data_IF_254663815933
#
_entry.id   IF_254663815933
#
_cell.length_a   1.000
_cell.length_b   1.000
_cell.length_c   1.000
_cell.angle_alpha   90.00
_cell.angle_beta   90.00
_cell.angle_gamma   90.00
#
_symmetry.space_group_name_H-M   'P 1'
#
loop_
_entity.id
_entity.type
_entity.pdbx_description
1 polymer ?
#
# COMPACT_ATOMS: atom_id res chain seq x y z
N UNK A 1 -9.10 9.16 17.90
CA UNK A 1 -7.94 8.65 17.68
C UNK A 1 -7.92 7.70 16.77
N UNK A 2 -6.91 7.99 15.47
CA UNK A 2 -7.42 7.27 14.02
C UNK A 2 -6.32 6.27 14.30
N UNK A 3 -6.91 4.90 14.10
CA UNK A 3 -5.65 3.77 13.75
C UNK A 3 -4.69 4.22 13.41
N UNK A 4 -3.56 4.47 13.83
CA UNK A 4 -2.09 4.24 12.86
C UNK A 4 -1.76 3.31 12.39
N UNK A 5 -2.17 3.14 10.99
CA UNK A 5 -2.15 1.61 9.88
C UNK A 5 -0.72 2.81 8.87
N UNK A 6 -0.05 3.55 9.57
CA UNK A 6 0.13 5.22 8.71
C UNK A 6 1.68 5.37 8.86
N UNK A 7 2.60 4.45 9.36
CA UNK A 7 4.22 4.56 9.15
C UNK A 7 4.76 4.31 8.02
N UNK A 8 4.16 3.24 7.13
CA UNK A 8 4.53 2.56 5.76
C UNK A 8 3.08 2.71 4.37
N UNK A 9 2.11 2.92 5.33
CA UNK A 9 0.97 3.18 4.10
C UNK A 9 0.34 4.44 4.08
N UNK A 10 -0.05 4.98 3.19
CA UNK A 10 -0.50 6.24 2.84
C UNK A 10 -1.50 6.03 1.49
N UNK A 11 -2.75 6.77 1.95
CA UNK A 11 -3.81 7.14 0.70
C UNK A 11 -3.73 8.60 0.63
N UNK A 12 -3.34 8.96 -0.65
CA UNK A 12 -3.40 10.81 -1.39
C UNK A 12 -4.22 10.59 -2.31
N UNK A 13 -5.72 11.39 -2.00
CA UNK A 13 -6.70 11.33 -3.42
C UNK A 13 -5.65 12.15 -4.33
N UNK A 14 -6.17 11.15 -5.65
CA UNK A 14 -5.46 11.71 -6.63
C UNK A 14 -4.31 11.19 -7.34
N UNK A 15 -3.47 10.65 -6.21
CA UNK A 15 -2.60 9.42 -6.07
C UNK A 15 -2.87 8.40 -6.33
N UNK A 16 -2.08 7.21 -7.36
CA UNK A 16 -2.17 6.01 -7.50
C UNK A 16 -3.89 5.63 -7.35
N UNK A 17 -4.70 6.62 -7.96
CA UNK A 17 -6.01 6.15 -8.05
C UNK A 17 -7.10 6.29 -6.48
N UNK A 18 -6.04 7.24 -5.46
CA UNK A 18 -6.92 7.38 -4.08
C UNK A 18 -6.93 5.81 -3.51
N UNK A 19 -6.03 4.48 -3.74
CA UNK A 19 -5.90 4.10 -3.42
C UNK A 19 -4.78 3.34 -2.44
N UNK A 20 -4.35 3.11 -1.81
CA UNK A 20 -3.38 2.78 -0.39
C UNK A 20 -1.86 2.44 -1.65
N UNK A 21 -1.20 3.10 -0.80
CA UNK A 21 0.41 2.43 -1.43
C UNK A 21 1.74 2.84 0.02
N UNK A 22 2.35 2.85 -0.87
CA UNK A 22 3.99 2.65 0.41
C UNK A 22 4.15 4.00 0.29
N UNK A 23 4.48 4.27 1.70
CA UNK A 23 4.37 5.92 1.44
C UNK A 23 6.05 6.18 1.14
N UNK A 24 5.81 7.28 0.50
CA UNK A 24 7.26 7.96 -0.31
C UNK A 24 7.15 7.27 -1.40
N UNK A 25 6.64 6.19 -1.94
CA UNK A 25 6.58 5.36 -3.30
C UNK A 25 5.43 5.30 -3.85
N UNK A 26 5.59 5.42 -5.33
CA UNK A 26 4.12 5.09 -5.84
C UNK A 26 3.81 3.47 -6.58
N UNK A 27 4.13 2.92 -5.66
CA UNK A 27 3.77 1.31 -5.20
C UNK A 27 2.04 1.18 -4.51
N UNK A 28 1.30 0.48 -5.19
CA UNK A 28 0.02 -0.07 -4.92
C UNK A 28 0.29 -1.09 -3.47
N UNK A 29 -0.05 -1.11 -2.35
CA UNK A 29 -0.17 -2.23 -1.39
C UNK A 29 -0.68 -3.39 -2.23
N UNK A 30 -1.82 -3.50 -3.05
CA UNK A 30 -2.36 -4.49 -3.70
C UNK A 30 -1.33 -5.58 -4.51
N UNK A 31 -0.48 -4.82 -4.41
CA UNK A 31 0.20 -4.93 -6.09
C UNK A 31 1.55 -6.22 -5.03
N UNK A 32 1.96 -5.40 -3.87
CA UNK A 32 2.66 -6.02 -3.09
C UNK A 32 1.84 -7.68 -2.55
N UNK A 33 1.05 -7.44 -2.02
CA UNK A 33 -0.12 -8.69 -1.56
C UNK A 33 -0.61 -9.77 -2.71
N UNK A 34 -0.64 -9.64 -3.78
CA UNK A 34 -0.50 -10.00 -4.91
C UNK A 34 0.47 -11.14 -5.12
N UNK A 35 1.81 -10.63 -4.88
CA UNK A 35 2.93 -10.57 -5.03
C UNK A 35 3.44 -12.45 -4.01
N UNK A 36 2.88 -11.43 -3.02
CA UNK A 36 3.55 -12.13 -1.60
C UNK A 36 2.51 -13.44 -1.45
N UNK A 37 1.17 -13.17 -1.73
CA UNK A 37 -0.14 -14.04 -1.48
C UNK A 37 0.10 -15.51 -2.71
N UNK A 38 -0.40 -14.89 -3.88
CA UNK A 38 -0.06 -15.72 -5.16
C UNK A 38 1.53 -15.98 -5.36
N UNK A 39 1.95 -15.55 -5.34
CA UNK A 39 3.43 -15.81 -6.00
C UNK A 39 4.80 -16.62 -4.69
N UNK A 40 4.14 -16.57 -3.32
CA UNK A 40 4.90 -17.34 -2.30
C UNK A 40 6.13 -16.81 -2.77
N UNK A 41 6.24 -15.82 -2.26
CA UNK A 41 7.84 -15.12 -1.51
C UNK A 41 7.64 -15.05 -0.03
N UNK A 42 8.39 -16.29 0.60
CA UNK A 42 8.22 -16.59 2.00
C UNK A 42 9.86 -16.09 2.12
#
# INVERSE_FOLDING_TARGET
>A
MEPVISEHIEITPGICGGRARIAGHRIWVQNIVVWSDRLSIS
#
